data_IF_612252199758
#
_entry.id   IF_612252199758
#
_cell.length_a   1.000
_cell.length_b   1.000
_cell.length_c   1.000
_cell.angle_alpha   90.00
_cell.angle_beta   90.00
_cell.angle_gamma   90.00
#
_symmetry.space_group_name_H-M   'P 1'
#
loop_
_entity.id
_entity.type
_entity.pdbx_description
1 polymer ?
#
# COMPACT_ATOMS: atom_id res chain seq x y z
N UNK A 1 -6.45 1.71 -0.28
CA UNK A 1 -6.41 1.73 -1.63
C UNK A 1 -6.76 1.13 -2.56
N UNK A 2 -8.27 0.83 -2.86
CA UNK A 2 -8.84 -0.10 -4.04
C UNK A 2 -8.46 -0.01 -5.52
N UNK A 3 -8.24 -1.54 -6.31
CA UNK A 3 -7.44 -1.03 -6.65
C UNK A 3 -8.26 -1.01 -8.39
N UNK A 4 -8.03 0.36 -8.89
CA UNK A 4 -9.21 1.26 -10.05
C UNK A 4 -8.06 0.64 -11.62
N UNK A 5 -8.60 1.28 -12.46
CA UNK A 5 -7.82 1.45 -13.77
C UNK A 5 -6.33 2.58 -13.80
N UNK A 6 -7.29 3.34 -12.85
CA UNK A 6 -6.00 4.62 -13.04
C UNK A 6 -4.68 4.65 -11.99
N UNK A 7 -4.91 3.90 -10.78
CA UNK A 7 -4.08 3.69 -10.01
C UNK A 7 -3.05 2.67 -10.54
N UNK A 8 -3.82 1.79 -11.61
CA UNK A 8 -2.56 0.42 -11.33
C UNK A 8 -1.71 0.67 -12.53
N UNK A 9 -2.17 1.59 -13.89
CA UNK A 9 -1.67 2.15 -14.48
C UNK A 9 0.16 2.71 -13.86
N UNK A 10 -0.35 4.02 -13.36
CA UNK A 10 -0.09 4.95 -12.50
C UNK A 10 1.16 4.26 -11.77
N UNK A 11 0.78 3.25 -11.46
CA UNK A 11 2.12 2.68 -10.28
C UNK A 11 3.11 2.09 -10.77
N UNK A 12 2.51 1.57 -12.22
CA UNK A 12 3.29 0.48 -13.23
C UNK A 12 4.38 1.61 -13.89
N UNK A 13 3.87 2.71 -14.05
CA UNK A 13 5.10 3.85 -14.80
C UNK A 13 5.80 4.50 -13.38
N UNK A 14 5.22 4.85 -12.42
CA UNK A 14 6.23 5.24 -11.46
C UNK A 14 7.01 4.86 -10.26
N UNK A 15 6.50 3.47 -10.62
CA UNK A 15 7.27 2.28 -8.97
C UNK A 15 7.83 0.99 -10.07
N UNK A 16 7.47 0.93 -11.52
CA UNK A 16 7.94 -0.03 -12.07
C UNK A 16 6.72 -1.38 -11.15
N UNK A 17 6.05 -1.54 -10.92
CA UNK A 17 4.90 -2.68 -10.13
C UNK A 17 3.75 -2.06 -10.30
N UNK A 18 2.65 -3.14 -10.20
CA UNK A 18 1.49 -2.76 -9.94
C UNK A 18 1.25 -2.46 -8.33
N UNK A 19 -0.06 -1.37 -8.37
CA UNK A 19 -0.10 -0.96 -6.75
C UNK A 19 -0.38 -2.24 -6.26
N UNK A 20 -0.60 -2.33 -5.02
CA UNK A 20 -0.65 -3.38 -3.98
C UNK A 20 -2.47 -2.99 -3.22
N UNK A 21 -3.22 -3.50 -3.24
CA UNK A 21 -4.47 -2.93 -2.13
C UNK A 21 -4.80 -3.29 -0.85
N UNK A 22 -4.91 -2.33 -0.09
CA UNK A 22 -5.43 -2.38 1.23
C UNK A 22 -6.76 -3.56 1.45
N UNK A 23 -6.73 -4.51 2.65
CA UNK A 23 -7.33 -5.29 2.89
C UNK A 23 -8.55 -4.37 3.93
N UNK A 24 -9.43 -4.53 3.94
CA UNK A 24 -10.89 -3.87 4.57
C UNK A 24 -11.56 -5.15 5.51
N UNK A 25 -11.24 -4.88 7.05
CA UNK A 25 -12.13 -5.83 7.88
C UNK A 25 -13.23 -5.45 8.43
N UNK A 26 -14.56 -5.39 8.21
CA UNK A 26 -15.51 -4.81 8.99
C UNK A 26 -15.74 -3.26 9.02
N UNK A 27 -14.89 -2.56 8.14
CA UNK A 27 -14.39 -1.21 8.04
C UNK A 27 -15.30 -0.49 6.31
N UNK A 28 -15.76 0.99 6.90
CA UNK A 28 -16.02 1.60 5.81
C UNK A 28 -15.44 1.22 4.16
N UNK A 29 -16.00 1.94 3.50
CA UNK A 29 -14.85 2.13 2.19
C UNK A 29 -14.05 3.68 2.32
N UNK A 30 -13.00 2.96 1.64
CA UNK A 30 -11.39 4.01 1.47
C UNK A 30 -11.54 4.19 0.10
N UNK A 31 -11.54 5.47 -0.21
CA UNK A 31 -11.64 6.05 -1.19
C UNK A 31 -10.39 7.30 -1.71
N UNK A 32 -9.34 6.64 -2.78
CA UNK A 32 -8.37 7.69 -3.19
C UNK A 32 -8.83 9.38 -3.16
N UNK A 33 -7.71 9.87 -2.44
CA UNK A 33 -7.73 11.19 -2.95
C UNK A 33 -6.31 11.57 -3.36
N UNK A 34 -6.29 12.32 -4.83
CA UNK A 34 -4.95 13.03 -5.33
C UNK A 34 -3.89 11.86 -5.23
N UNK A 35 -4.34 10.51 -5.65
CA UNK A 35 -3.34 9.46 -5.57
C UNK A 35 -1.86 9.58 -6.36
N UNK A 36 -2.32 10.29 -7.58
CA UNK A 36 -1.28 10.59 -8.97
C UNK A 36 -0.25 11.50 -8.78
N UNK A 37 -0.66 12.37 -7.29
CA UNK A 37 0.10 13.67 -7.03
C UNK A 37 1.06 12.97 -6.09
N UNK A 38 0.81 12.13 -5.51
CA UNK A 38 2.38 11.17 -4.60
C UNK A 38 3.19 10.42 -5.34
N UNK A 39 2.57 9.74 -5.98
CA UNK A 39 3.59 8.70 -7.25
C UNK A 39 4.61 9.27 -7.46
N UNK A 40 5.07 10.12 -7.96
CA UNK A 40 6.32 11.00 -8.50
C UNK A 40 7.15 10.96 -7.16
N UNK A 41 6.67 11.11 -6.36
CA UNK A 41 7.50 11.89 -4.89
C UNK A 41 7.72 10.53 -4.26
N UNK A 42 7.47 9.25 -4.74
CA UNK A 42 7.57 7.98 -4.17
C UNK A 42 8.55 6.71 -5.00
N UNK A 43 9.57 7.55 -5.77
CA UNK A 43 10.48 6.67 -6.78
C UNK A 43 11.62 6.31 -6.26
N UNK A 44 12.00 7.47 -5.02
CA UNK A 44 13.55 7.31 -4.61
C UNK A 44 12.84 6.06 -3.38
N UNK A 45 11.49 5.96 -2.49
CA UNK A 45 11.32 5.08 -1.64
C UNK A 45 10.88 3.54 -2.54
N UNK A 46 10.40 3.42 -3.35
CA UNK A 46 10.06 2.61 -4.13
C UNK A 46 11.48 1.50 -4.52
N UNK A 47 12.46 1.68 -4.05
CA UNK A 47 13.74 0.76 -4.86
C UNK A 47 14.08 0.28 -3.47
N UNK A 48 13.34 0.97 -2.34
CA UNK A 48 14.29 0.60 -0.87
C UNK A 48 13.27 -0.11 -0.29
N UNK A 49 11.66 -0.16 -0.51
CA UNK A 49 10.46 -0.52 -0.19
C UNK A 49 9.78 -1.19 -0.80
N UNK A 50 9.79 -3.04 -0.40
CA UNK A 50 9.11 -4.03 -0.99
C UNK A 50 7.82 -4.22 -0.53
N UNK A 51 6.76 -3.73 -0.61
CA UNK A 51 5.20 -3.84 0.04
C UNK A 51 5.11 -5.86 -0.57
N UNK A 52 4.49 -6.17 0.41
CA UNK A 52 3.78 -7.10 0.44
C UNK A 52 2.40 -7.33 0.40
N UNK A 53 1.63 -8.34 -0.24
CA UNK A 53 0.18 -8.41 -0.06
C UNK A 53 -0.57 -7.94 1.36
N UNK A 54 -1.67 -7.01 1.81
CA UNK A 54 -2.11 -6.96 2.56
C UNK A 54 -2.90 -8.11 3.31
N UNK A 55 -2.47 -8.15 4.35
CA UNK A 55 -4.03 -9.46 5.11
C UNK A 55 -4.75 -8.78 5.93
N UNK A 56 -6.03 -9.35 6.27
CA UNK A 56 -6.04 -8.90 7.57
C UNK A 56 -5.15 -9.40 8.75
N UNK A 57 -4.95 -8.74 9.49
CA UNK A 57 -4.16 -8.75 11.13
C UNK A 57 -4.81 -9.08 11.96
N UNK A 58 -4.59 -10.28 12.43
CA UNK A 58 -5.15 -10.83 13.69
C UNK A 58 -4.40 -9.91 15.01
N UNK A 59 -4.88 -9.69 15.85
CA UNK A 59 -4.18 -9.57 17.32
C UNK A 59 -3.17 -10.37 17.43
N UNK A 60 -2.19 -9.72 17.41
CA UNK A 60 -0.44 -10.11 17.74
C UNK A 60 0.39 -9.13 18.45
N UNK A 61 0.65 -9.98 19.75
CA UNK A 61 1.64 -8.88 20.26
C UNK A 61 3.69 -9.62 19.76
N UNK A 62 3.74 -9.87 18.49
CA UNK A 62 4.92 -10.28 18.03
C UNK A 62 4.83 -9.45 16.80
N UNK A 63 5.95 -8.98 17.07
CA UNK A 63 6.55 -7.54 15.92
C UNK A 63 5.94 -6.49 16.03
N UNK A 64 4.96 -6.10 16.79
CA UNK A 64 4.57 -4.67 17.07
C UNK A 64 4.94 -4.23 18.20
N UNK A 65 5.40 -3.08 18.39
CA UNK A 65 6.05 -2.34 19.91
C UNK A 65 7.13 -2.53 20.24
N UNK A 66 7.79 -1.91 20.86
CA UNK A 66 9.18 -2.45 21.90
C UNK A 66 9.28 -4.02 22.36
N UNK A 67 9.91 -4.28 21.72
CA UNK A 67 10.19 -6.13 21.81
C UNK A 67 10.44 -7.49 21.32
N UNK A 68 10.24 -8.13 20.97
CA UNK A 68 10.38 -9.58 20.11
C UNK A 68 10.37 -8.94 18.57
N UNK A 69 11.53 -8.63 17.71
CA UNK A 69 11.14 -8.22 16.57
C UNK A 69 11.82 -8.92 15.67
#
# INVERSE_FOLDING_TARGET
MSVNANNKAACKAALGRDCIPDVFVSSGAFVGHSENDVLPKMKGVATAFKPTQAKALGLSTKNFGVGDL
#
